data_IF_417502736444
#
_entry.id   IF_417502736444
#
_cell.length_a   1.000
_cell.length_b   1.000
_cell.length_c   1.000
_cell.angle_alpha   90.00
_cell.angle_beta   90.00
_cell.angle_gamma   90.00
#
_symmetry.space_group_name_H-M   'P 1'
#
loop_
_entity.id
_entity.type
_entity.pdbx_description
1 polymer ?
#
# COMPACT_ATOMS: atom_id res chain seq x y z
N UNK A 1 -33.56 -39.17 0.52
CA UNK A 1 -32.72 -38.47 -0.44
C UNK A 1 -31.76 -37.48 1.03
N UNK A 2 -30.68 -37.16 1.58
CA UNK A 2 -30.37 -36.18 2.41
C UNK A 2 -30.30 -35.28 0.93
N UNK A 3 -31.40 -33.61 1.61
CA UNK A 3 -30.10 -32.57 0.47
C UNK A 3 -28.97 -32.47 0.57
N UNK A 4 -28.18 -32.22 -0.58
CA UNK A 4 -26.70 -31.52 -0.22
C UNK A 4 -27.02 -30.14 -0.01
N UNK A 5 -26.30 -29.98 1.51
CA UNK A 5 -26.77 -28.02 1.82
C UNK A 5 -26.03 -27.20 0.17
N UNK A 6 -27.08 -26.53 -0.12
CA UNK A 6 -26.47 -25.66 -1.05
C UNK A 6 -25.81 -24.82 -0.63
N UNK A 7 -24.16 -24.63 -0.36
CA UNK A 7 -23.46 -24.21 -0.18
C UNK A 7 -23.39 -23.03 -1.19
N UNK A 8 -23.67 -21.75 -0.60
CA UNK A 8 -23.77 -20.78 -1.42
C UNK A 8 -21.77 -20.00 -0.87
N UNK A 9 -21.34 -20.15 -2.04
CA UNK A 9 -19.83 -20.15 -2.93
C UNK A 9 -19.51 -18.83 -2.00
N UNK A 10 -20.27 -17.84 -1.79
CA UNK A 10 -20.05 -16.29 -1.47
C UNK A 10 -19.69 -16.23 -0.09
N UNK A 11 -20.09 -17.33 1.01
CA UNK A 11 -19.44 -17.67 2.31
C UNK A 11 -18.39 -17.73 2.50
N UNK A 12 -17.60 -18.58 1.59
CA UNK A 12 -16.29 -18.91 1.42
C UNK A 12 -15.47 -17.58 1.18
N UNK A 13 -15.70 -16.68 0.51
CA UNK A 13 -14.99 -15.24 -0.21
C UNK A 13 -15.20 -14.58 1.08
N UNK A 14 -13.89 -14.11 1.65
CA UNK A 14 -13.57 -13.32 2.80
C UNK A 14 -14.19 -11.93 2.17
N UNK A 15 -14.59 -11.15 3.32
CA UNK A 15 -15.82 -9.92 3.29
C UNK A 15 -15.07 -8.63 2.88
N UNK A 16 -13.49 -8.88 3.34
CA UNK A 16 -12.78 -8.40 2.73
C UNK A 16 -11.14 -9.04 2.33
N UNK A 17 -10.96 -9.13 1.22
CA UNK A 17 -9.81 -9.85 0.92
C UNK A 17 -8.17 -9.45 1.07
N UNK A 18 -8.13 -10.04 2.07
CA UNK A 18 -6.20 -9.82 2.33
C UNK A 18 -5.74 -10.19 0.94
N UNK A 19 -5.64 -8.82 0.05
CA UNK A 19 -5.28 -8.47 -1.27
C UNK A 19 -3.61 -9.06 -1.11
N UNK A 20 -2.88 -9.17 -2.39
CA UNK A 20 -2.02 -8.87 -2.61
C UNK A 20 -1.20 -7.74 -2.38
N UNK A 21 -2.29 -6.31 -2.61
CA UNK A 21 -1.38 -5.16 -1.89
C UNK A 21 -1.33 -4.72 -0.54
N UNK A 22 -2.24 -5.33 0.12
CA UNK A 22 -1.70 -5.72 1.62
C UNK A 22 -0.33 -5.94 1.83
N UNK A 23 0.22 -6.66 1.16
CA UNK A 23 1.36 -7.69 0.97
C UNK A 23 2.57 -6.39 0.50
N UNK A 24 2.39 -6.05 -0.18
CA UNK A 24 3.25 -4.64 -1.06
C UNK A 24 3.08 -3.41 0.19
N UNK A 25 2.08 -3.32 0.94
CA UNK A 25 2.07 -2.03 2.21
C UNK A 25 2.57 -3.01 3.04
N UNK A 26 2.98 -3.98 4.12
CA UNK A 26 3.74 -4.59 4.29
C UNK A 26 5.41 -4.72 4.26
N UNK A 27 5.86 -5.05 2.48
CA UNK A 27 7.03 -4.44 1.94
C UNK A 27 7.22 -3.23 2.57
N UNK A 28 6.41 -2.36 1.91
CA UNK A 28 7.10 -0.70 1.87
C UNK A 28 7.00 -0.64 3.73
N UNK A 29 6.89 -0.88 4.62
CA UNK A 29 6.41 -0.94 5.81
C UNK A 29 7.97 -1.17 5.95
N UNK A 30 8.48 -2.90 5.92
CA UNK A 30 9.48 -3.03 6.03
C UNK A 30 10.84 -2.44 5.68
N UNK A 31 10.52 -1.88 4.17
CA UNK A 31 11.57 -0.92 3.91
C UNK A 31 11.86 0.00 4.65
N UNK A 32 10.84 0.78 4.78
CA UNK A 32 10.60 2.03 6.02
C UNK A 32 11.53 1.47 7.35
N UNK A 33 10.87 0.15 7.45
CA UNK A 33 12.29 0.12 9.08
C UNK A 33 13.78 -0.60 8.53
N UNK A 34 13.92 -1.02 7.66
CA UNK A 34 15.06 -1.34 7.16
C UNK A 34 15.70 0.05 6.75
N UNK A 35 15.67 1.23 5.80
CA UNK A 35 15.65 2.18 5.83
C UNK A 35 16.57 2.80 7.00
N UNK A 36 15.51 2.76 8.17
CA UNK A 36 15.78 3.89 9.36
C UNK A 36 16.94 3.12 10.09
N UNK A 37 16.75 1.71 9.70
CA UNK A 37 18.03 0.80 10.68
C UNK A 37 19.59 1.18 9.78
N UNK A 38 19.30 1.79 8.74
CA UNK A 38 20.39 2.04 8.08
C UNK A 38 20.73 2.99 7.91
N UNK A 39 20.48 4.18 8.31
CA UNK A 39 20.33 5.26 8.43
C UNK A 39 21.66 6.31 9.30
N UNK A 40 21.49 5.21 10.67
CA UNK A 40 22.67 5.66 11.54
C UNK A 40 22.29 7.02 12.53
N UNK A 41 22.82 7.53 12.89
CA UNK A 41 22.86 8.55 13.93
C UNK A 41 22.22 9.86 13.52
N UNK A 42 22.75 10.23 12.16
CA UNK A 42 23.38 11.45 11.47
C UNK A 42 22.21 11.77 10.70
N UNK A 43 20.98 10.68 10.10
CA UNK A 43 20.09 11.00 9.28
C UNK A 43 19.37 12.27 9.54
N UNK A 44 19.25 12.91 8.28
CA UNK A 44 18.90 14.69 8.96
C UNK A 44 17.28 14.33 8.88
N UNK A 45 17.00 15.02 9.56
CA UNK A 45 15.41 15.67 10.65
C UNK A 45 14.46 15.13 9.15
N UNK A 46 14.47 15.96 7.99
CA UNK A 46 13.16 15.68 7.36
C UNK A 46 13.29 14.53 6.16
N UNK A 47 14.37 13.85 6.22
CA UNK A 47 14.62 12.52 6.00
C UNK A 47 13.44 11.20 6.95
N UNK A 48 13.94 11.10 8.12
CA UNK A 48 13.50 10.81 9.45
C UNK A 48 11.92 11.25 9.06
N UNK A 49 11.25 12.47 9.24
CA UNK A 49 9.79 12.67 9.28
C UNK A 49 9.05 12.29 7.94
N UNK A 50 9.97 12.23 6.10
CA UNK A 50 9.04 11.78 5.33
C UNK A 50 8.95 10.18 5.52
N UNK A 51 9.98 9.58 6.15
CA UNK A 51 9.99 7.94 6.85
C UNK A 51 8.85 7.35 7.92
N UNK A 52 8.65 8.33 8.87
CA UNK A 52 7.42 8.43 9.58
C UNK A 52 6.42 8.69 8.95
N UNK A 53 6.29 9.77 7.99
CA UNK A 53 5.10 9.74 7.10
C UNK A 53 4.80 8.93 5.88
N UNK A 54 5.59 8.32 5.84
CA UNK A 54 5.45 6.66 4.87
C UNK A 54 5.29 5.94 5.61
N UNK A 55 5.37 5.58 7.00
CA UNK A 55 5.28 4.46 7.79
C UNK A 55 3.65 4.45 8.21
N UNK A 56 3.24 5.64 8.82
CA UNK A 56 1.97 6.13 8.98
C UNK A 56 1.41 6.15 7.54
N UNK A 57 1.30 6.10 6.57
CA UNK A 57 0.36 6.41 5.53
C UNK A 57 0.03 5.05 5.16
N UNK A 58 1.29 4.45 5.00
CA UNK A 58 0.89 2.74 4.44
C UNK A 58 0.64 2.27 5.19
N UNK A 59 0.51 2.14 6.61
CA UNK A 59 -0.50 1.88 7.52
C UNK A 59 -1.72 2.28 7.38
N UNK A 60 -2.27 3.71 7.49
CA UNK A 60 -3.25 4.13 7.43
C UNK A 60 -4.29 3.25 6.26
N UNK A 61 -3.37 3.35 5.03
CA UNK A 61 -4.02 2.68 3.68
C UNK A 61 -4.49 1.43 4.01
N UNK A 62 -3.41 0.42 4.87
CA UNK A 62 -4.26 -1.12 5.08
C UNK A 62 -5.53 -0.79 5.68
N UNK A 63 -6.32 0.26 6.50
CA UNK A 63 -7.14 0.18 6.87
C UNK A 63 -8.34 0.98 6.08
N UNK A 64 -8.20 2.04 5.35
CA UNK A 64 -8.57 2.95 4.60
C UNK A 64 -10.05 2.54 4.40
N UNK A 65 -10.21 1.70 3.60
CA UNK A 65 -11.69 0.78 3.22
C UNK A 65 -12.95 0.58 4.29
N UNK A 66 -12.06 0.38 5.75
CA UNK A 66 -13.02 0.49 6.67
C UNK A 66 -13.98 1.75 7.18
N UNK A 67 -12.92 2.93 6.66
CA UNK A 67 -13.16 4.22 7.10
C UNK A 67 -14.19 4.87 6.46
N UNK A 68 -14.66 4.76 4.84
CA UNK A 68 -15.77 4.95 4.01
C UNK A 68 -15.42 6.05 3.42
N UNK A 69 -14.24 6.49 2.79
CA UNK A 69 -13.80 7.54 2.79
C UNK A 69 -13.93 7.78 1.37
N UNK A 70 -14.21 9.40 0.93
CA UNK A 70 -13.97 9.31 -0.75
C UNK A 70 -13.16 8.74 -1.70
N UNK A 71 -13.43 8.05 -3.09
CA UNK A 71 -12.57 7.52 -4.06
C UNK A 71 -11.30 8.37 -4.04
N UNK A 72 -11.79 9.96 -4.14
CA UNK A 72 -10.63 10.66 -4.39
C UNK A 72 -9.65 10.85 -3.78
N UNK A 73 -10.27 11.02 -2.70
CA UNK A 73 -8.67 10.80 -0.74
C UNK A 73 -8.23 9.85 -0.76
N UNK A 74 -8.95 8.33 -1.35
CA UNK A 74 -8.05 7.38 -1.14
C UNK A 74 -6.98 7.69 -2.11
N UNK A 75 -7.49 7.88 -3.42
CA UNK A 75 -6.36 8.08 -4.62
C UNK A 75 -5.29 8.77 -4.19
N UNK A 76 -5.25 10.36 -4.06
CA UNK A 76 -4.57 10.68 -4.06
C UNK A 76 -4.03 10.57 -2.59
N UNK A 77 -4.15 10.04 -1.57
CA UNK A 77 -3.33 9.58 -0.46
C UNK A 77 -2.61 8.56 -0.82
N UNK A 78 -3.13 7.65 -1.92
CA UNK A 78 -1.93 6.48 -2.53
C UNK A 78 -0.44 7.13 -3.62
N UNK A 79 -1.21 8.10 -4.08
CA UNK A 79 -0.73 9.28 -4.80
C UNK A 79 1.10 10.08 -3.68
N UNK A 80 0.59 10.24 -2.80
CA UNK A 80 1.27 10.64 -1.59
C UNK A 80 2.34 9.17 -1.19
N UNK A 81 2.01 8.22 -1.02
CA UNK A 81 2.41 7.06 -0.42
C UNK A 81 3.22 6.66 -1.10
N UNK A 82 3.11 6.61 -2.97
CA UNK A 82 4.07 6.25 -3.91
C UNK A 82 5.09 7.15 -3.58
N UNK A 83 4.91 8.36 -3.87
CA UNK A 83 5.88 9.77 -3.87
C UNK A 83 6.86 9.63 -3.00
N UNK A 84 6.68 9.19 -1.74
CA UNK A 84 7.59 9.74 -0.94
C UNK A 84 8.87 8.94 -0.60
N UNK A 85 8.74 7.18 -0.90
CA UNK A 85 10.16 6.63 -1.15
C UNK A 85 10.94 6.91 -2.46
N UNK A 86 10.32 7.38 -3.32
CA UNK A 86 10.87 8.65 -4.36
C UNK A 86 11.90 9.34 -3.72
N UNK A 87 11.14 10.57 -2.86
CA UNK A 87 11.94 11.50 -1.96
C UNK A 87 13.38 10.63 -1.58
N UNK A 88 12.48 9.75 -0.37
CA UNK A 88 13.55 9.42 0.16
C UNK A 88 14.95 8.45 -0.63
N UNK A 89 14.60 7.92 -1.55
CA UNK A 89 15.74 7.17 -2.56
C UNK A 89 16.68 8.79 -3.13
N UNK A 90 15.89 9.84 -3.10
CA UNK A 90 17.19 11.04 -3.59
C UNK A 90 17.55 11.66 -2.51
N UNK A 91 17.54 11.73 -1.37
CA UNK A 91 17.62 12.29 -0.05
C UNK A 91 18.25 11.31 0.75
N UNK A 92 18.63 10.11 0.75
CA UNK A 92 18.98 9.38 1.65
C UNK A 92 20.16 9.41 2.03
N UNK A 93 20.74 9.25 3.34
CA UNK A 93 22.04 9.98 4.23
C UNK A 93 23.53 9.03 3.99
N UNK A 94 22.93 7.91 3.23
CA UNK A 94 23.93 6.68 2.60
C UNK A 94 23.34 6.11 1.76
N UNK A 95 24.28 5.70 0.68
CA UNK A 95 23.94 4.80 -0.66
C UNK A 95 22.95 3.28 -0.65
N UNK A 96 23.27 3.04 0.55
CA UNK A 96 22.65 1.60 1.07
C UNK A 96 20.99 2.46 1.30
N UNK A 97 20.76 3.41 2.29
CA UNK A 97 19.20 3.83 2.81
C UNK A 97 19.05 4.34 1.14
N UNK A 98 19.60 5.07 0.28
CA UNK A 98 19.01 5.71 -1.13
C UNK A 98 18.56 4.08 -2.22
N UNK A 99 19.55 3.36 -1.80
CA UNK A 99 19.02 1.82 -2.73
C UNK A 99 17.97 1.21 -2.41
N UNK A 100 17.61 1.41 -1.13
CA UNK A 100 16.77 0.98 -0.63
C UNK A 100 15.41 1.96 -0.61
N UNK A 101 15.34 2.90 -0.91
CA UNK A 101 14.33 3.75 -0.91
C UNK A 101 13.70 3.80 -2.32
N UNK A 102 15.10 3.70 -3.48
CA UNK A 102 14.69 3.28 -4.63
C UNK A 102 14.04 1.69 -4.73
N UNK A 103 14.21 1.23 -4.31
CA UNK A 103 13.34 0.00 -4.27
C UNK A 103 12.14 -0.46 -4.03
N UNK A 104 11.79 0.21 -2.07
CA UNK A 104 10.45 0.58 -2.00
C UNK A 104 9.82 1.49 -3.34
N UNK A 105 10.14 2.13 -3.47
CA UNK A 105 9.56 3.08 -4.55
C UNK A 105 9.19 2.21 -6.25
N UNK A 106 10.28 1.61 -6.17
CA UNK A 106 9.56 0.35 -7.31
C UNK A 106 8.32 -0.66 -7.07
N UNK A 107 8.64 -0.83 -5.68
CA UNK A 107 7.47 -2.27 -4.75
C UNK A 107 6.49 -1.32 -4.78
N UNK A 108 6.23 0.07 -4.72
CA UNK A 108 4.84 0.79 -4.89
C UNK A 108 4.15 1.09 -5.66
N UNK A 109 4.69 1.25 -7.05
CA UNK A 109 4.46 1.43 -8.83
C UNK A 109 3.43 0.87 -8.29
N UNK A 110 3.58 -0.85 -7.96
CA UNK A 110 2.07 -1.95 -8.88
C UNK A 110 1.13 -1.34 -8.14
N UNK A 111 1.13 -0.79 -6.20
CA UNK A 111 -0.17 -0.28 -5.61
C UNK A 111 -0.80 0.79 -6.36
N UNK A 112 -0.06 1.58 -7.42
CA UNK A 112 0.02 2.84 -7.87
C UNK A 112 -1.05 2.70 -8.65
N UNK A 113 -0.64 1.67 -9.29
CA UNK A 113 -1.43 2.10 -11.13
C UNK A 113 -2.25 0.51 -10.55
N UNK A 114 -2.57 -0.24 -9.67
CA UNK A 114 -4.13 -1.13 -9.40
C UNK A 114 -4.87 0.11 -8.96
N UNK A 115 -4.12 1.10 -8.02
CA UNK A 115 -5.51 1.98 -7.60
C UNK A 115 -6.06 3.07 -8.37
N UNK A 116 -5.58 3.41 -9.46
CA UNK A 116 -5.48 4.25 -10.32
C UNK A 116 -6.59 3.43 -11.61
N UNK A 117 -6.33 1.81 -11.92
CA UNK A 117 -7.08 1.28 -12.22
C UNK A 117 -8.23 0.79 -11.68
N UNK A 118 -8.14 0.70 -10.31
CA UNK A 118 -9.65 0.44 -9.64
C UNK A 118 -10.35 1.75 -9.00
N UNK A 119 -9.77 2.93 -9.28
CA UNK A 119 -10.62 4.24 -9.21
C UNK A 119 -10.78 4.82 -9.91
N UNK A 120 -10.66 4.35 -11.44
CA UNK A 120 -10.81 4.66 -12.83
C UNK A 120 -11.87 3.81 -13.52
N UNK A 121 -12.05 2.34 -13.85
CA UNK A 121 -12.64 1.47 -13.88
C UNK A 121 -13.19 1.17 -12.99
N UNK A 122 -14.50 1.22 -12.76
CA UNK A 122 -15.56 0.85 -12.18
C UNK A 122 -15.61 -1.04 -11.88
N UNK A 123 -15.82 -1.61 -13.02
CA UNK A 123 -15.70 -3.08 -13.35
C UNK A 123 -14.43 -3.73 -12.37
N UNK A 124 -13.28 -3.37 -12.93
CA UNK A 124 -11.81 -3.35 -12.04
C UNK A 124 -11.90 -3.05 -10.38
N UNK A 125 -13.09 -2.36 -9.63
CA UNK A 125 -12.57 -2.17 -8.40
C UNK A 125 -13.47 -3.20 -7.81
N UNK A 126 -14.34 -4.62 -8.31
CA UNK A 126 -14.86 -5.38 -7.80
C UNK A 126 -14.14 -6.52 -7.03
N UNK A 127 -13.46 -6.47 -5.99
CA UNK A 127 -12.76 -7.27 -5.23
C UNK A 127 -12.79 -8.89 -5.84
N UNK A 128 -13.93 -8.79 -6.57
CA UNK A 128 -14.21 -10.85 -6.72
C UNK A 128 -13.58 -11.28 -8.38
N UNK A 129 -13.53 -10.29 -9.07
CA UNK A 129 -13.04 -10.01 -10.06
C UNK A 129 -11.75 -10.57 -10.60
N UNK A 130 -10.54 -9.85 -9.48
CA UNK A 130 -9.33 -9.74 -9.86
C UNK A 130 -8.22 -9.58 -8.58
N UNK A 131 -9.00 -9.82 -7.41
CA UNK A 131 -8.95 -9.45 -5.84
C UNK A 131 -7.82 -8.14 -6.07
N UNK A 132 -8.39 -6.99 -6.73
CA UNK A 132 -8.24 -5.95 -6.31
C UNK A 132 -9.31 -4.59 -6.29
N UNK A 133 -10.08 -4.76 -5.13
CA UNK A 133 -11.19 -4.49 -4.91
C UNK A 133 -10.77 -3.14 -3.78
N UNK A 134 -10.75 -1.73 -4.05
CA UNK A 134 -9.43 -1.35 -3.22
C UNK A 134 -9.81 0.23 -3.37
N UNK A 135 -10.46 0.50 -4.21
CA UNK A 135 -11.53 1.99 -4.12
C UNK A 135 -12.99 2.15 -4.31
N UNK A 136 -13.36 1.16 -3.30
CA UNK A 136 -15.25 1.20 -2.87
C UNK A 136 -15.15 0.64 -1.54
#
# INVERSE_FOLDING_TARGET
MPAIPNIELSQFVPLAPLHWTSILHYLIILGAVLILSMSGEQAPILFLFMLAVLALLTTADLYVNLLGLSELFVFLARVVMFAIPIVIGGMGPSEQSRGLGILVAILALPVLATTFLTCTIPLLADPRLLGMGWCR
#
